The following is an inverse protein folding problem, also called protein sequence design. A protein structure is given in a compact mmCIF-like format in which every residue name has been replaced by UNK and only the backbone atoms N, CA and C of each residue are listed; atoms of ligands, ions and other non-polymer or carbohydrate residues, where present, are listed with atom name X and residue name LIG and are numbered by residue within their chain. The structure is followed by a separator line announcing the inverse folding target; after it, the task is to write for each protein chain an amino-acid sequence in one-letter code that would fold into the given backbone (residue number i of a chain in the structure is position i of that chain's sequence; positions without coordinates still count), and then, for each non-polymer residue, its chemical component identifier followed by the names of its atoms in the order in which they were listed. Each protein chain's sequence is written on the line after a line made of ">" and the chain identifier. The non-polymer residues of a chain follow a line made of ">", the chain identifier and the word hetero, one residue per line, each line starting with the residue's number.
data_IF_424064249986
#
_entry.id   IF_424064249986
#
_cell.length_a   1.000
_cell.length_b   1.000
_cell.length_c   1.000
_cell.angle_alpha   90.00
_cell.angle_beta   90.00
_cell.angle_gamma   90.00
#
_symmetry.space_group_name_H-M   'P 1'
#
loop_
_entity.id
_entity.type
_entity.pdbx_description
1 polymer ?
#
# COMPACT_ATOMS: atom_id res chain seq x y z
N UNK A 1 10.90 -3.79 -2.53
CA UNK A 1 9.79 -3.31 -0.77
C UNK A 1 10.22 -2.60 0.24
N UNK A 2 10.03 -2.12 0.57
CA UNK A 2 9.97 -1.23 2.19
C UNK A 2 10.28 -2.46 3.29
N UNK A 3 11.32 -2.56 3.88
CA UNK A 3 11.61 -4.29 4.46
C UNK A 3 11.10 -3.26 5.80
N UNK A 4 11.34 -2.05 5.79
CA UNK A 4 10.09 -1.20 7.50
C UNK A 4 9.11 -1.82 7.61
N UNK A 5 8.20 -1.60 6.31
CA UNK A 5 6.78 -1.46 6.58
C UNK A 5 6.30 -3.06 6.64
N UNK A 6 7.26 -3.97 6.53
CA UNK A 6 6.44 -5.82 6.68
C UNK A 6 6.97 -5.72 8.39
N UNK A 7 8.42 -5.15 8.63
CA UNK A 7 8.79 -5.48 10.30
C UNK A 7 7.41 -4.80 11.39
N UNK A 8 7.26 -3.14 10.65
CA UNK A 8 5.52 -3.30 11.43
C UNK A 8 4.36 -3.63 11.19
N UNK A 9 4.41 -4.52 10.38
CA UNK A 9 3.09 -5.87 9.73
C UNK A 9 3.35 -6.40 10.95
N UNK A 10 4.08 -7.22 11.06
CA UNK A 10 4.76 -8.28 11.90
C UNK A 10 4.89 -8.08 13.33
N UNK A 11 5.21 -6.63 13.83
CA UNK A 11 5.15 -6.23 15.42
C UNK A 11 3.93 -6.33 15.41
N UNK A 12 2.87 -5.72 14.82
CA UNK A 12 1.65 -5.36 15.16
C UNK A 12 0.67 -6.86 14.98
N UNK A 13 1.50 -7.75 14.17
CA UNK A 13 0.36 -9.39 14.31
C UNK A 13 0.98 -10.02 15.45
N UNK A 14 2.45 -9.64 16.50
CA UNK A 14 2.75 -9.99 17.30
C UNK A 14 2.12 -9.49 18.87
N UNK A 15 1.39 -8.21 18.46
CA UNK A 15 0.92 -7.71 19.75
C UNK A 15 -0.45 -8.04 19.60
N UNK A 16 -1.17 -8.55 18.71
CA UNK A 16 -2.15 -9.17 18.65
C UNK A 16 -3.10 -8.24 17.79
N UNK A 17 -2.73 -7.08 17.10
CA UNK A 17 -3.55 -6.10 16.67
C UNK A 17 -3.67 -5.98 14.93
N UNK A 18 -5.08 -5.79 14.35
CA UNK A 18 -4.89 -6.15 13.19
C UNK A 18 -4.06 -4.79 12.26
N UNK A 19 -3.11 -5.07 11.71
CA UNK A 19 -2.41 -4.02 11.05
C UNK A 19 -3.31 -3.29 9.62
N UNK A 20 -2.96 -2.04 10.05
CA UNK A 20 -4.21 -1.23 9.15
C UNK A 20 -2.73 0.04 8.84
N UNK A 21 -3.11 1.03 7.66
CA UNK A 21 -2.39 2.03 7.49
C UNK A 21 -1.90 3.12 8.52
N UNK A 22 -3.30 3.42 9.23
CA UNK A 22 -2.55 4.44 10.22
C UNK A 22 -1.85 3.84 11.57
N UNK A 23 -2.33 2.43 11.65
CA UNK A 23 -1.69 1.94 12.89
C UNK A 23 0.42 1.46 12.40
N UNK A 24 0.36 0.71 11.09
CA UNK A 24 1.14 0.24 10.66
C UNK A 24 2.25 1.98 10.03
N UNK A 25 1.87 3.14 9.43
CA UNK A 25 2.27 4.34 9.72
C UNK A 25 2.89 5.03 11.22
N UNK A 26 2.00 4.85 12.24
CA UNK A 26 2.27 5.12 13.74
C UNK A 26 3.75 4.44 14.43
N UNK A 27 3.85 2.83 13.99
CA UNK A 27 4.78 2.21 13.95
C UNK A 27 5.93 2.82 13.48
N UNK A 28 5.85 3.00 12.05
CA UNK A 28 7.40 3.37 10.94
C UNK A 28 8.10 4.90 12.38
N UNK A 29 9.30 4.36 12.23
CA UNK A 29 10.48 5.60 12.61
C UNK A 29 11.28 6.61 11.88
N UNK A 30 10.90 5.73 10.46
CA UNK A 30 11.20 6.51 9.40
C UNK A 30 10.26 7.01 8.49
N UNK A 31 10.35 8.32 7.17
CA UNK A 31 9.03 8.46 6.99
C UNK A 31 8.70 7.88 5.58
N UNK A 32 7.94 7.13 5.44
CA UNK A 32 8.06 6.36 4.49
C UNK A 32 6.47 6.73 3.62
N UNK A 33 6.76 6.66 2.25
CA UNK A 33 5.47 7.39 1.35
C UNK A 33 3.92 6.36 1.85
N UNK A 34 3.02 7.20 1.98
CA UNK A 34 1.58 6.10 2.41
C UNK A 34 1.34 5.33 1.52
N UNK A 35 1.48 5.41 0.23
CA UNK A 35 1.06 4.98 -1.01
C UNK A 35 1.98 3.05 -0.88
N UNK A 36 3.08 3.35 -0.20
CA UNK A 36 3.63 2.11 0.28
C UNK A 36 2.98 1.26 1.49
N UNK A 37 2.67 2.32 2.13
CA UNK A 37 2.30 1.75 4.16
C UNK A 37 0.84 0.91 3.45
N UNK A 38 0.13 1.74 2.29
CA UNK A 38 -1.50 1.01 1.86
C UNK A 38 -0.98 0.29 0.59
N UNK A 39 0.16 -0.25 0.01
CA UNK A 39 0.13 -1.35 -1.06
C UNK A 39 0.99 -2.76 -0.21
N UNK A 40 1.51 -2.26 0.91
CA UNK A 40 2.13 -3.61 2.13
C UNK A 40 1.10 -3.87 2.71
N UNK A 41 0.19 -3.11 3.20
CA UNK A 41 -1.19 -3.52 4.02
C UNK A 41 -2.31 -4.35 3.46
N UNK A 42 -2.18 -3.57 1.86
CA UNK A 42 -3.49 -4.58 1.60
C UNK A 42 -3.29 -6.20 0.67
N UNK A 43 -1.99 -5.89 0.24
CA UNK A 43 -0.90 -7.43 0.05
C UNK A 43 -0.92 -8.01 1.39
N UNK A 44 -1.15 -7.48 2.80
CA UNK A 44 -1.14 -8.64 3.61
C UNK A 44 -2.65 -9.00 3.93
N UNK A 45 -3.56 -7.91 3.55
CA UNK A 45 -5.13 -8.26 3.92
C UNK A 45 -5.43 -9.23 2.90
N UNK A 46 -4.98 -9.48 1.47
CA UNK A 46 -5.66 -10.41 0.38
C UNK A 46 -4.73 -11.56 0.77
N UNK A 47 -3.19 -11.66 1.54
CA UNK A 47 -2.73 -13.04 1.35
C UNK A 47 -2.00 -12.81 2.61
N UNK A 48 -2.45 -13.34 3.95
CA UNK A 48 -1.30 -13.11 5.35
C UNK A 48 -0.51 -14.53 5.27
N UNK A 49 -0.62 -15.37 4.63
CA UNK A 49 0.87 -15.65 4.63
C UNK A 49 1.78 -15.66 3.68
N UNK A 50 1.28 -14.44 2.66
CA UNK A 50 2.48 -13.99 1.94
C UNK A 50 3.76 -13.30 2.85
N UNK A 51 3.42 -12.51 4.08
CA UNK A 51 4.20 -12.25 4.94
C UNK A 51 5.90 -12.81 5.58
N UNK A 52 5.53 -13.80 5.29
CA UNK A 52 6.73 -15.13 5.12
C UNK A 52 7.89 -15.33 4.08
N UNK A 53 7.16 -14.51 2.95
CA UNK A 53 8.08 -14.83 1.71
C UNK A 53 8.30 -13.75 1.25
N UNK A 54 8.54 -12.74 1.65
CA UNK A 54 9.09 -11.27 1.19
C UNK A 54 10.70 -11.12 1.28
N UNK A 55 11.26 -11.95 2.43
CA UNK A 55 12.64 -11.67 2.36
C UNK A 55 13.63 -12.25 1.26
N UNK A 56 13.34 -12.20 0.59
CA UNK A 56 14.37 -12.52 -0.66
C UNK A 56 13.91 -12.02 -1.95
N UNK A 57 14.28 -10.11 -2.39
CA UNK A 57 14.55 -10.39 -3.55
C UNK A 57 15.31 -9.08 -3.15
N UNK A 58 16.37 -8.65 -4.16
CA UNK A 58 17.23 -7.62 -4.74
C UNK A 58 16.46 -6.08 -4.73
N UNK A 59 16.71 -5.35 -4.37
CA UNK A 59 16.15 -3.84 -4.94
C UNK A 59 16.06 -3.39 -6.27
N UNK A 60 15.46 -4.12 -7.04
CA UNK A 60 14.68 -3.24 -8.39
C UNK A 60 13.99 -2.25 -8.40
N UNK A 61 14.29 -1.07 -8.85
CA UNK A 61 13.86 0.38 -8.83
C UNK A 61 13.05 0.27 -10.22
N UNK A 62 12.44 -0.39 -10.67
CA UNK A 62 11.35 -0.49 -12.00
C UNK A 62 9.77 -0.58 -11.87
N UNK A 63 8.86 -0.03 -11.04
CA UNK A 63 7.83 0.11 -10.81
C UNK A 63 6.88 1.43 -10.89
N UNK A 64 7.55 2.24 -10.64
CA UNK A 64 7.37 4.02 -10.14
C UNK A 64 6.02 4.48 -11.83
N UNK A 65 6.66 4.07 -13.03
CA UNK A 65 5.74 4.79 -14.09
C UNK A 65 4.20 3.64 -14.37
N UNK A 66 4.02 2.72 -13.74
CA UNK A 66 2.76 1.93 -13.59
C UNK A 66 1.60 2.44 -12.60
N UNK A 67 2.45 2.62 -12.10
CA UNK A 67 1.56 3.25 -10.97
C UNK A 67 0.53 4.47 -11.07
N UNK A 68 1.53 5.58 -11.77
CA UNK A 68 0.88 7.07 -11.97
C UNK A 68 0.30 6.73 -12.96
N UNK A 69 -0.07 5.88 -13.72
CA UNK A 69 -0.95 5.23 -15.25
C UNK A 69 -2.55 4.88 -14.56
N UNK A 70 -2.32 4.00 -13.39
CA UNK A 70 -2.88 3.72 -12.80
C UNK A 70 -4.24 4.96 -12.01
N UNK A 71 -3.65 5.96 -11.47
CA UNK A 71 -4.10 6.98 -10.83
C UNK A 71 -4.93 8.20 -11.88
N UNK A 72 -4.19 8.25 -12.88
CA UNK A 72 -4.19 8.66 -13.64
C UNK A 72 -5.69 8.90 -14.48
N UNK A 73 -6.11 7.04 -14.45
CA UNK A 73 -6.68 6.32 -15.34
C UNK A 73 -7.70 6.88 -13.72
N UNK A 74 -8.01 6.62 -13.12
CA UNK A 74 -9.01 6.72 -11.78
C UNK A 74 -9.19 7.98 -11.74
N UNK A 75 -8.71 9.07 -11.77
CA UNK A 75 -8.76 10.37 -11.90
C UNK A 75 -9.87 10.66 -13.07
N UNK A 76 -8.99 10.50 -14.28
CA UNK A 76 -10.09 10.41 -15.72
C UNK A 76 -11.11 9.86 -15.46
N UNK A 77 -11.65 8.29 -15.03
CA UNK A 77 -13.25 7.93 -14.14
C UNK A 77 -13.81 9.08 -13.55
N UNK A 78 -13.19 9.25 -12.25
CA UNK A 78 -13.90 9.99 -11.58
C UNK A 78 -14.54 11.39 -12.13
N UNK A 79 -14.22 12.33 -13.34
CA UNK A 79 -14.34 13.54 -13.73
C UNK A 79 -15.30 12.99 -15.21
N UNK A 80 -15.52 11.49 -15.20
CA UNK A 80 -16.11 11.26 -16.47
C UNK A 80 -17.58 10.86 -15.74
N UNK A 81 -17.79 10.17 -14.81
CA UNK A 81 -18.88 10.50 -13.69
C UNK A 81 -19.55 12.15 -13.34
N UNK A 82 -18.17 12.46 -12.76
CA UNK A 82 -18.78 13.48 -12.41
C UNK A 82 -19.76 14.97 -13.63
N UNK A 83 -19.03 14.13 -14.86
CA UNK A 83 -19.90 15.00 -16.34
C UNK A 83 -21.05 14.43 -16.17
N UNK A 84 -21.50 13.26 -15.96
CA UNK A 84 -22.58 12.68 -16.18
C UNK A 84 -23.62 12.90 -15.42
N UNK A 85 -23.19 13.05 -14.06
CA UNK A 85 -23.93 13.17 -12.82
C UNK A 85 -24.26 14.66 -12.73
N UNK A 86 -23.44 15.56 -13.48
CA UNK A 86 -23.58 16.85 -13.40
C UNK A 86 -24.59 17.50 -14.48
N UNK A 87 -24.95 16.91 -15.70
CA UNK A 87 -25.67 17.32 -16.95
C UNK A 87 -26.87 16.64 -16.82
N UNK A 88 -27.09 15.78 -15.31
CA UNK A 88 -28.97 15.99 -15.30
C UNK A 88 -29.44 17.16 -14.31
#
# INVERSE_FOLDING_TARGET
>A
MNAVVLDAIKALLEEGKTPTVALTKNRLSQTVPMPVIIAAVSQYKNNPDSIHSLTKQPVEQSKHAANHNQLDRIEAKLDTLLTLLSKN
#
